data_IF_226060198021
#
_entry.id   IF_226060198021
#
_cell.length_a   1.000
_cell.length_b   1.000
_cell.length_c   1.000
_cell.angle_alpha   90.00
_cell.angle_beta   90.00
_cell.angle_gamma   90.00
#
_symmetry.space_group_name_H-M   'P 1'
#
loop_
_entity.id
_entity.type
_entity.pdbx_description
1 polymer ?
#
# COMPACT_ATOMS: atom_id res chain seq x y z
N UNK A 1 -59.99 31.93 25.17
CA UNK A 1 -61.30 31.69 23.95
C UNK A 1 -61.53 30.18 24.36
N UNK A 2 -62.63 30.12 25.01
CA UNK A 2 -63.35 28.76 25.85
C UNK A 2 -62.75 27.41 26.71
N UNK A 3 -63.77 27.15 27.32
CA UNK A 3 -63.57 26.68 28.26
C UNK A 3 -64.10 24.70 27.89
N UNK A 4 -64.51 23.96 29.18
CA UNK A 4 -63.16 22.43 29.35
C UNK A 4 -64.82 21.16 28.72
N UNK A 5 -64.59 20.42 29.69
CA UNK A 5 -65.32 18.95 29.68
C UNK A 5 -64.86 18.00 29.01
N UNK A 6 -64.76 16.78 29.14
CA UNK A 6 -65.48 15.61 30.19
C UNK A 6 -64.69 14.84 30.83
N UNK A 7 -64.86 14.65 31.96
CA UNK A 7 -66.07 13.39 33.26
C UNK A 7 -65.99 12.14 32.37
N UNK A 8 -65.79 11.52 33.25
CA UNK A 8 -65.83 9.85 33.29
C UNK A 8 -65.26 8.78 32.44
N UNK A 9 -65.25 7.15 32.82
CA UNK A 9 -66.03 6.61 33.88
C UNK A 9 -64.60 5.38 33.98
N UNK A 10 -64.38 4.83 35.53
CA UNK A 10 -64.55 3.72 35.75
C UNK A 10 -65.93 2.93 35.80
N UNK A 11 -66.17 1.59 35.90
CA UNK A 11 -65.62 0.93 36.93
C UNK A 11 -65.36 -0.93 36.61
N UNK A 12 -64.67 -1.47 37.75
CA UNK A 12 -65.43 -2.92 38.15
C UNK A 12 -64.63 -4.15 37.74
N UNK A 13 -64.16 -5.15 38.12
CA UNK A 13 -64.08 -6.51 37.84
C UNK A 13 -62.68 -7.24 38.02
N UNK A 14 -62.33 -8.22 38.54
CA UNK A 14 -62.91 -8.58 39.49
C UNK A 14 -61.72 -9.59 40.37
N UNK A 15 -61.80 -9.00 41.78
CA UNK A 15 -60.99 -10.60 42.72
C UNK A 15 -61.02 -11.73 42.25
N UNK A 16 -59.49 -12.55 42.18
CA UNK A 16 -59.70 -13.91 42.18
C UNK A 16 -58.62 -14.22 42.35
N UNK A 17 -58.03 -14.82 43.98
CA UNK A 17 -57.62 -14.80 44.83
C UNK A 17 -57.53 -16.34 44.54
N UNK A 18 -56.45 -17.44 43.93
CA UNK A 18 -56.13 -19.02 43.99
C UNK A 18 -54.57 -19.21 45.06
N UNK A 19 -55.07 -19.11 45.97
CA UNK A 19 -53.63 -19.98 46.44
C UNK A 19 -53.06 -21.39 45.68
N UNK A 20 -52.35 -21.73 45.82
CA UNK A 20 -51.77 -22.89 45.41
C UNK A 20 -49.95 -23.09 46.35
N UNK A 21 -50.02 -23.62 47.11
CA UNK A 21 -48.67 -24.33 47.66
C UNK A 21 -48.30 -25.13 46.78
N UNK A 22 -46.44 -25.00 46.71
CA UNK A 22 -45.40 -25.58 45.94
C UNK A 22 -44.15 -25.81 45.75
N UNK A 23 -43.50 -26.84 46.35
CA UNK A 23 -42.39 -25.72 46.84
C UNK A 23 -41.19 -25.87 45.61
N UNK A 24 -39.76 -25.62 46.03
CA UNK A 24 -38.54 -25.65 44.99
C UNK A 24 -37.73 -26.56 44.87
N UNK A 25 -37.33 -27.28 43.84
CA UNK A 25 -36.25 -28.06 43.36
C UNK A 25 -34.96 -27.23 42.85
N UNK A 26 -33.76 -26.67 43.57
CA UNK A 26 -33.06 -26.73 42.71
C UNK A 26 -32.30 -28.17 42.39
N UNK A 27 -31.72 -28.02 41.43
CA UNK A 27 -30.58 -29.26 41.13
C UNK A 27 -29.69 -28.35 39.86
N UNK A 28 -28.38 -27.62 40.67
CA UNK A 28 -27.29 -27.57 39.22
C UNK A 28 -26.46 -29.38 38.90
N UNK A 29 -26.13 -29.04 37.93
CA UNK A 29 -25.75 -30.50 37.28
C UNK A 29 -24.63 -29.99 36.35
N UNK A 30 -23.51 -29.61 36.81
CA UNK A 30 -22.52 -29.29 35.96
C UNK A 30 -21.60 -30.84 35.66
N UNK A 31 -21.43 -31.08 34.55
CA UNK A 31 -21.15 -31.70 33.62
C UNK A 31 -20.01 -31.37 32.61
N UNK A 32 -18.54 -31.84 33.49
CA UNK A 32 -17.33 -31.94 32.60
C UNK A 32 -17.28 -33.28 32.10
N UNK A 33 -17.00 -33.33 30.96
CA UNK A 33 -16.57 -34.73 30.15
C UNK A 33 -15.35 -33.93 28.93
N UNK A 34 -14.49 -33.82 28.17
CA UNK A 34 -13.04 -34.48 28.66
C UNK A 34 -13.28 -35.92 27.96
N UNK A 35 -12.61 -35.74 26.69
CA UNK A 35 -11.96 -37.40 25.95
C UNK A 35 -11.55 -36.88 25.19
N UNK A 36 -10.35 -37.17 25.06
CA UNK A 36 -9.04 -37.67 23.55
C UNK A 36 -9.54 -38.44 22.89
N UNK A 37 -9.10 -38.09 21.10
CA UNK A 37 -8.92 -38.89 20.50
C UNK A 37 -7.52 -39.13 19.66
N UNK A 38 -7.17 -40.19 19.75
CA UNK A 38 -5.73 -40.55 18.92
C UNK A 38 -5.93 -40.40 17.95
N UNK A 39 -4.29 -40.17 17.36
CA UNK A 39 -4.11 -39.95 15.94
C UNK A 39 -4.34 -41.57 15.36
N UNK A 40 -4.10 -42.14 14.31
CA UNK A 40 -3.39 -43.34 13.58
C UNK A 40 -2.79 -42.75 12.78
N UNK A 41 -1.31 -43.16 12.58
CA UNK A 41 -0.07 -43.73 11.79
C UNK A 41 -0.51 -44.98 10.82
N UNK A 42 -0.35 -44.29 9.25
CA UNK A 42 -0.12 -45.79 8.78
C UNK A 42 1.54 -45.40 8.16
N UNK A 43 1.84 -46.16 8.47
CA UNK A 43 3.35 -46.90 7.43
C UNK A 43 3.22 -47.49 6.37
N UNK A 44 3.75 -47.21 5.17
CA UNK A 44 3.74 -48.31 4.59
C UNK A 44 5.29 -48.01 3.71
N UNK A 45 6.36 -49.34 4.30
CA UNK A 45 7.24 -49.88 3.73
C UNK A 45 7.35 -50.80 2.30
N UNK A 46 8.09 -50.02 1.56
CA UNK A 46 8.55 -51.74 0.37
C UNK A 46 9.38 -51.49 -0.15
N UNK A 47 10.33 -52.49 0.29
CA UNK A 47 11.68 -52.67 -0.13
C UNK A 47 10.94 -53.71 -1.53
N UNK A 48 12.02 -53.70 -2.79
CA UNK A 48 12.25 -54.99 -2.99
C UNK A 48 13.71 -54.36 -4.23
N UNK A 49 14.83 -55.41 -4.27
CA UNK A 49 15.71 -55.53 -4.77
C UNK A 49 15.81 -55.44 -6.41
N UNK A 50 17.03 -54.96 -6.97
CA UNK A 50 17.33 -55.68 -7.82
C UNK A 50 18.68 -55.39 -8.77
N UNK A 51 20.18 -55.82 -8.31
CA UNK A 51 21.13 -55.72 -8.57
C UNK A 51 22.01 -56.06 -10.45
N UNK A 52 22.39 -54.92 -10.83
CA UNK A 52 23.36 -55.54 -11.49
C UNK A 52 24.51 -54.37 -12.06
N UNK A 53 25.40 -55.06 -11.56
CA UNK A 53 26.98 -54.72 -12.31
C UNK A 53 27.41 -54.74 -13.40
N UNK A 54 28.03 -53.97 -14.11
CA UNK A 54 29.04 -53.81 -15.52
C UNK A 54 29.11 -52.64 -15.79
N UNK A 55 31.18 -52.91 -15.67
CA UNK A 55 32.39 -51.94 -16.44
C UNK A 55 33.19 -52.64 -16.64
N UNK A 56 34.39 -52.49 -17.37
CA UNK A 56 33.92 -51.48 -18.90
C UNK A 56 34.48 -52.61 -20.10
N UNK A 57 34.39 -51.55 -20.92
CA UNK A 57 35.69 -52.19 -22.24
C UNK A 57 36.40 -51.22 -22.89
N UNK A 58 37.46 -50.48 -23.02
CA UNK A 58 38.45 -49.83 -23.91
C UNK A 58 37.99 -50.16 -25.40
N UNK A 59 37.68 -49.70 -26.60
CA UNK A 59 38.19 -49.60 -27.74
C UNK A 59 38.11 -48.36 -28.25
N UNK A 60 39.04 -47.99 -28.88
CA UNK A 60 39.25 -47.28 -30.65
C UNK A 60 38.98 -45.69 -30.47
N UNK A 61 40.14 -44.98 -30.87
CA UNK A 61 40.37 -43.80 -31.63
C UNK A 61 39.85 -43.74 -32.88
N UNK A 62 38.84 -43.23 -33.39
CA UNK A 62 39.03 -42.56 -34.80
C UNK A 62 37.94 -41.06 -35.06
N UNK A 63 38.81 -40.35 -35.54
CA UNK A 63 38.19 -39.16 -36.37
C UNK A 63 37.43 -38.36 -35.76
N UNK A 64 38.04 -37.00 -35.22
CA UNK A 64 37.07 -36.14 -35.16
C UNK A 64 36.42 -35.51 -36.60
N UNK A 65 34.90 -35.42 -36.48
CA UNK A 65 34.47 -34.60 -37.30
C UNK A 65 33.53 -34.39 -36.36
N UNK A 66 33.12 -32.78 -36.34
CA UNK A 66 32.36 -32.33 -35.43
C UNK A 66 30.91 -32.48 -35.95
N UNK A 67 29.62 -33.01 -35.53
CA UNK A 67 28.60 -32.92 -35.90
C UNK A 67 27.83 -31.71 -35.57
N UNK A 68 27.72 -30.60 -36.54
CA UNK A 68 27.08 -29.49 -35.81
C UNK A 68 25.83 -29.97 -35.45
N UNK A 69 25.47 -29.00 -34.37
CA UNK A 69 24.38 -29.90 -33.32
C UNK A 69 23.20 -29.06 -34.15
N UNK A 70 22.46 -29.38 -34.65
CA UNK A 70 20.81 -29.12 -35.36
C UNK A 70 20.20 -28.76 -33.85
N UNK A 71 20.45 -27.72 -33.42
CA UNK A 71 19.39 -27.41 -32.00
C UNK A 71 18.04 -27.69 -32.24
N UNK A 72 17.75 -28.82 -31.44
CA UNK A 72 16.31 -28.86 -31.20
C UNK A 72 16.50 -28.01 -29.94
N UNK A 73 15.97 -26.97 -29.98
CA UNK A 73 15.32 -26.15 -28.80
C UNK A 73 14.40 -26.64 -27.99
N UNK A 74 15.20 -27.49 -26.98
CA UNK A 74 14.91 -27.89 -25.76
C UNK A 74 14.75 -26.22 -25.03
N UNK A 75 13.89 -25.45 -24.73
CA UNK A 75 13.60 -24.63 -24.23
C UNK A 75 14.06 -24.44 -22.79
N UNK A 76 15.46 -24.30 -22.18
CA UNK A 76 15.48 -24.04 -20.69
C UNK A 76 15.48 -22.93 -20.68
N UNK A 77 14.36 -22.14 -19.57
CA UNK A 77 14.24 -21.04 -19.69
C UNK A 77 15.20 -20.71 -19.11
N UNK A 78 16.21 -19.33 -19.56
CA UNK A 78 17.30 -18.68 -19.04
C UNK A 78 17.10 -17.78 -18.18
N UNK A 79 17.22 -17.69 -16.99
CA UNK A 79 17.01 -16.82 -16.08
C UNK A 79 18.42 -15.38 -16.50
N UNK A 80 17.14 -14.34 -16.76
CA UNK A 80 17.60 -13.04 -17.29
C UNK A 80 18.41 -11.84 -16.00
N UNK A 81 19.21 -11.60 -16.17
CA UNK A 81 20.03 -11.11 -14.96
C UNK A 81 20.64 -9.61 -15.61
N UNK A 82 20.84 -9.21 -16.52
CA UNK A 82 21.47 -8.07 -17.38
C UNK A 82 20.04 -7.11 -18.42
N UNK A 83 20.44 -6.32 -18.34
CA UNK A 83 19.46 -4.78 -18.43
C UNK A 83 19.52 -4.92 -20.63
N UNK A 84 20.63 -5.30 -20.79
CA UNK A 84 20.74 -6.01 -22.46
C UNK A 84 20.16 -7.08 -23.23
N UNK A 85 19.93 -7.82 -21.83
CA UNK A 85 19.26 -9.35 -22.25
C UNK A 85 17.71 -8.68 -21.90
N UNK A 86 17.01 -8.27 -21.73
CA UNK A 86 15.80 -7.82 -21.61
C UNK A 86 14.63 -7.58 -22.78
N UNK A 87 13.70 -8.26 -22.67
CA UNK A 87 12.94 -8.52 -24.20
C UNK A 87 11.88 -7.34 -24.32
N UNK A 88 12.15 -6.83 -25.44
CA UNK A 88 11.13 -5.69 -26.09
C UNK A 88 10.01 -5.64 -25.56
N UNK A 89 9.44 -7.02 -25.73
CA UNK A 89 8.08 -7.12 -25.08
C UNK A 89 7.85 -7.38 -23.52
N UNK A 90 8.97 -6.52 -22.41
CA UNK A 90 8.94 -6.96 -21.05
C UNK A 90 7.97 -5.97 -20.52
N UNK A 91 7.13 -6.53 -19.83
CA UNK A 91 5.72 -5.77 -19.33
C UNK A 91 5.95 -6.15 -17.77
N UNK A 92 6.14 -4.72 -17.04
CA UNK A 92 6.34 -4.99 -15.69
C UNK A 92 5.27 -5.44 -14.83
N UNK A 93 4.32 -5.83 -14.91
CA UNK A 93 2.79 -6.69 -14.62
C UNK A 93 3.19 -8.39 -14.66
N UNK A 94 3.96 -8.68 -15.67
CA UNK A 94 4.02 -10.12 -15.93
C UNK A 94 5.30 -10.31 -14.96
N UNK A 95 6.39 -9.42 -15.35
CA UNK A 95 7.32 -9.52 -14.71
C UNK A 95 8.21 -10.73 -15.39
N UNK A 96 9.61 -11.49 -14.89
CA UNK A 96 10.71 -11.94 -15.37
C UNK A 96 10.83 -13.35 -14.72
N UNK A 97 10.61 -14.65 -15.23
CA UNK A 97 11.23 -15.74 -14.43
C UNK A 97 12.70 -15.71 -13.73
N UNK A 98 12.78 -15.86 -12.25
CA UNK A 98 14.05 -15.86 -11.71
C UNK A 98 14.56 -16.98 -11.86
N UNK A 99 13.99 -18.13 -12.09
CA UNK A 99 14.11 -19.74 -11.87
C UNK A 99 13.30 -20.61 -13.02
N UNK A 100 13.64 -21.41 -13.35
CA UNK A 100 12.91 -22.65 -13.95
C UNK A 100 11.85 -22.97 -13.42
N UNK A 101 11.57 -23.33 -12.28
CA UNK A 101 10.39 -23.74 -11.31
C UNK A 101 9.83 -22.48 -10.84
N UNK A 102 8.28 -22.58 -10.48
CA UNK A 102 7.77 -21.64 -9.40
C UNK A 102 7.88 -22.52 -7.95
N UNK A 103 8.21 -21.15 -7.11
CA UNK A 103 8.16 -21.92 -5.51
C UNK A 103 6.98 -22.26 -5.14
N UNK A 104 6.67 -23.94 -4.73
CA UNK A 104 6.04 -24.42 -3.98
C UNK A 104 5.60 -23.71 -2.34
N UNK A 105 3.94 -24.29 -2.43
CA UNK A 105 3.06 -23.31 -1.53
C UNK A 105 3.88 -23.88 -0.40
N UNK A 106 5.23 -24.47 0.35
CA UNK A 106 5.71 -24.47 1.84
C UNK A 106 7.64 -24.18 1.63
N UNK A 107 7.85 -23.56 0.38
CA UNK A 107 8.62 -22.53 0.38
C UNK A 107 8.38 -21.41 0.48
N UNK A 108 7.08 -21.15 -0.08
CA UNK A 108 7.04 -19.34 0.20
C UNK A 108 6.26 -19.61 1.63
N UNK A 109 5.43 -20.69 2.30
CA UNK A 109 5.49 -20.42 3.87
C UNK A 109 6.41 -19.62 4.26
N UNK A 110 8.06 -20.44 4.02
CA UNK A 110 9.25 -20.24 4.70
C UNK A 110 9.69 -18.62 4.62
N UNK A 111 9.54 -18.60 3.44
CA UNK A 111 10.30 -16.70 3.05
C UNK A 111 9.51 -15.87 3.52
N UNK A 112 8.03 -16.10 2.88
CA UNK A 112 6.87 -14.80 3.14
C UNK A 112 6.07 -14.99 4.48
N UNK A 113 5.94 -16.34 4.72
CA UNK A 113 4.94 -16.70 6.18
C UNK A 113 3.74 -17.26 5.45
N UNK A 114 2.92 -17.48 6.41
CA UNK A 114 1.69 -18.20 6.26
C UNK A 114 0.81 -17.61 5.55
N UNK A 115 0.26 -16.06 5.56
CA UNK A 115 -0.39 -15.33 5.20
C UNK A 115 -0.32 -15.18 3.59
N UNK A 116 0.97 -15.21 2.79
CA UNK A 116 1.00 -14.91 1.42
C UNK A 116 0.97 -16.36 0.54
N UNK A 117 0.03 -16.49 -0.02
CA UNK A 117 -0.62 -17.06 -1.29
C UNK A 117 0.61 -17.44 -2.11
N UNK A 118 1.04 -19.02 -2.52
CA UNK A 118 1.95 -19.02 -3.41
C UNK A 118 2.02 -18.25 -4.90
N UNK A 119 0.94 -18.25 -5.27
CA UNK A 119 0.48 -17.54 -6.62
C UNK A 119 0.69 -16.03 -6.60
N UNK A 120 0.29 -15.38 -5.42
CA UNK A 120 0.71 -14.16 -5.50
C UNK A 120 2.35 -13.78 -4.98
N UNK A 121 2.86 -14.45 -3.83
CA UNK A 121 4.43 -14.77 -3.57
C UNK A 121 5.24 -14.70 -4.97
N UNK A 122 5.05 -15.87 -5.73
CA UNK A 122 5.86 -15.96 -7.75
C UNK A 122 5.11 -14.90 -8.43
N UNK A 123 4.25 -14.32 -8.39
CA UNK A 123 3.42 -12.85 -9.18
C UNK A 123 4.64 -11.94 -8.63
N UNK A 124 4.52 -11.71 -7.43
CA UNK A 124 5.22 -10.41 -6.58
C UNK A 124 7.13 -10.51 -7.04
N UNK A 125 7.76 -12.06 -6.49
CA UNK A 125 8.84 -12.36 -7.05
C UNK A 125 9.13 -12.64 -8.89
N UNK A 126 8.47 -12.31 -9.61
CA UNK A 126 8.89 -11.93 -10.79
C UNK A 126 8.93 -10.69 -11.00
N UNK A 127 7.71 -9.71 -10.84
CA UNK A 127 8.12 -8.25 -10.96
C UNK A 127 9.01 -7.86 -10.18
N UNK A 128 9.59 -8.38 -9.48
CA UNK A 128 10.70 -7.73 -8.68
C UNK A 128 12.02 -8.13 -9.18
N UNK A 129 11.92 -8.79 -9.73
CA UNK A 129 13.10 -9.50 -10.50
C UNK A 129 13.18 -8.60 -12.03
N UNK A 130 12.12 -8.50 -12.34
CA UNK A 130 11.83 -7.85 -13.86
C UNK A 130 12.51 -6.28 -13.51
N UNK A 131 12.08 -5.66 -12.22
CA UNK A 131 12.67 -4.59 -12.41
C UNK A 131 13.89 -4.57 -11.44
N UNK A 132 14.47 -5.20 -11.33
CA UNK A 132 16.03 -5.55 -10.94
C UNK A 132 16.84 -5.21 -12.29
N UNK A 133 16.41 -6.18 -13.13
CA UNK A 133 17.15 -6.19 -14.31
C UNK A 133 16.64 -4.72 -15.16
N UNK A 134 15.60 -4.77 -14.91
CA UNK A 134 14.68 -3.01 -16.00
C UNK A 134 15.79 -2.17 -15.62
N UNK A 135 16.10 -1.79 -14.51
CA UNK A 135 16.81 -0.63 -13.60
C UNK A 135 15.49 0.07 -13.10
N UNK A 136 14.11 -0.21 -12.91
CA UNK A 136 13.23 0.45 -12.06
C UNK A 136 12.50 0.11 -11.10
N UNK A 137 13.63 -0.14 -10.04
CA UNK A 137 13.13 -0.49 -8.70
C UNK A 137 12.43 0.51 -7.86
N UNK A 138 13.19 2.14 -7.85
CA UNK A 138 13.22 3.17 -7.28
C UNK A 138 12.42 4.19 -7.84
N UNK A 139 11.58 3.77 -9.07
CA UNK A 139 10.94 4.70 -9.65
C UNK A 139 9.39 4.03 -9.27
N UNK A 140 8.46 5.28 -9.01
CA UNK A 140 7.16 5.44 -8.58
C UNK A 140 6.57 5.30 -9.46
N UNK A 141 6.48 4.78 -10.84
CA UNK A 141 5.33 5.06 -11.43
C UNK A 141 4.84 3.89 -11.52
N UNK A 142 5.96 2.82 -11.23
CA UNK A 142 5.97 0.91 -11.54
C UNK A 142 5.55 1.14 -10.33
N UNK A 143 4.90 1.86 -8.96
CA UNK A 143 4.81 1.33 -7.42
C UNK A 143 3.10 0.55 -7.54
N UNK A 144 2.18 0.89 -8.91
CA UNK A 144 1.03 0.51 -9.12
C UNK A 144 0.91 -1.00 -8.99
N UNK A 145 1.58 -1.94 -9.73
CA UNK A 145 1.59 -3.14 -9.51
C UNK A 145 1.89 -4.03 -8.60
N UNK A 146 2.51 -3.63 -7.53
CA UNK A 146 3.41 -4.29 -6.27
C UNK A 146 2.13 -3.41 -5.31
N UNK A 147 0.94 -2.64 -5.41
CA UNK A 147 0.66 -2.02 -4.80
C UNK A 147 -0.31 -3.01 -3.86
N UNK A 148 -0.81 -3.99 -3.96
CA UNK A 148 -0.96 -5.23 -3.08
C UNK A 148 -0.63 -5.97 -2.22
N UNK A 149 0.75 -5.57 -1.90
CA UNK A 149 1.75 -6.58 -1.44
C UNK A 149 1.98 -5.17 -0.37
N UNK A 150 2.37 -6.32 1.00
CA UNK A 150 2.84 -5.21 1.80
C UNK A 150 4.36 -4.90 1.87
N UNK A 151 4.91 -3.42 2.70
CA UNK A 151 5.95 -3.43 2.92
C UNK A 151 7.17 -4.72 2.58
N UNK A 152 6.57 -5.03 3.86
CA UNK A 152 7.18 -6.38 4.61
C UNK A 152 7.65 -7.71 3.43
N UNK A 153 6.69 -7.96 3.24
CA UNK A 153 6.47 -8.99 2.00
C UNK A 153 7.67 -8.69 0.87
N UNK A 154 7.58 -7.17 0.39
CA UNK A 154 8.57 -6.47 -0.92
C UNK A 154 9.78 -6.67 -0.18
N UNK A 155 9.94 -6.27 0.88
CA UNK A 155 11.55 -6.69 0.98
C UNK A 155 12.21 -7.87 1.92
N UNK A 156 10.96 -8.97 2.14
CA UNK A 156 11.18 -10.74 2.12
C UNK A 156 11.96 -10.96 0.86
N UNK A 157 10.69 -10.25 -0.33
CA UNK A 157 11.05 -10.98 -2.07
C UNK A 157 12.71 -10.34 -1.88
N UNK A 158 12.56 -8.98 -1.69
CA UNK A 158 14.04 -8.80 -2.35
C UNK A 158 15.55 -9.22 -1.79
N UNK A 159 15.41 -9.51 -0.44
CA UNK A 159 16.61 -10.12 0.42
C UNK A 159 16.69 -11.70 -0.26
N UNK A 160 15.36 -12.47 -0.74
CA UNK A 160 14.92 -13.85 -1.29
C UNK A 160 15.82 -13.68 -2.82
N UNK A 161 15.33 -12.63 -3.54
CA UNK A 161 16.08 -12.09 -4.75
C UNK A 161 17.21 -12.46 -4.72
N UNK A 162 18.00 -11.40 -4.09
CA UNK A 162 19.16 -11.00 -3.83
C UNK A 162 20.08 -12.20 -3.47
N UNK A 163 19.58 -12.66 -3.08
CA UNK A 163 20.57 -14.14 -2.57
C UNK A 163 20.48 -15.21 -3.58
N UNK A 164 19.52 -15.69 -4.55
CA UNK A 164 19.28 -16.36 -5.07
C UNK A 164 19.55 -16.13 -6.64
N UNK A 165 19.14 -14.80 -7.50
CA UNK A 165 19.87 -14.61 -8.24
C UNK A 165 20.46 -13.08 -8.44
N UNK A 166 22.28 -13.26 -8.74
CA UNK A 166 23.20 -12.02 -8.40
C UNK A 166 22.65 -11.29 -9.79
N UNK A 167 21.88 -10.03 -9.48
CA UNK A 167 21.96 -9.18 -10.67
C UNK A 167 22.46 -7.56 -9.85
N UNK A 168 23.29 -6.65 -10.47
CA UNK A 168 24.02 -5.47 -10.35
C UNK A 168 23.08 -4.55 -10.68
N UNK A 169 21.96 -4.38 -9.88
CA UNK A 169 20.94 -3.33 -9.92
C UNK A 169 21.19 -2.16 -9.91
N UNK A 170 22.64 -1.93 -9.82
CA UNK A 170 23.12 -0.20 -9.74
C UNK A 170 23.65 0.20 -11.63
N UNK A 171 24.82 -1.27 -11.95
CA UNK A 171 24.81 -0.72 -13.19
C UNK A 171 23.65 -0.82 -14.25
N UNK A 172 22.53 -1.85 -14.07
CA UNK A 172 21.46 -2.06 -14.66
C UNK A 172 20.60 -0.35 -14.84
N UNK A 173 20.46 0.02 -13.29
CA UNK A 173 20.02 1.74 -13.51
C UNK A 173 20.69 2.91 -14.04
N UNK A 174 22.33 2.26 -13.95
CA UNK A 174 22.47 3.08 -15.27
C UNK A 174 22.73 3.04 -16.97
N UNK A 175 22.44 2.00 -17.19
CA UNK A 175 22.12 1.55 -18.26
C UNK A 175 21.22 2.12 -18.93
N UNK A 176 20.02 2.05 -18.16
CA UNK A 176 18.96 2.15 -18.55
C UNK A 176 18.79 4.19 -18.33
N UNK A 177 19.27 5.01 -17.81
CA UNK A 177 19.38 6.30 -17.25
C UNK A 177 19.79 6.56 -18.57
N UNK A 178 21.15 5.93 -19.07
CA UNK A 178 21.98 6.07 -20.10
C UNK A 178 21.14 6.61 -21.30
N UNK A 179 20.26 5.38 -21.84
CA UNK A 179 19.37 5.04 -22.89
C UNK A 179 17.88 6.07 -22.84
N UNK A 180 17.36 6.50 -21.53
CA UNK A 180 16.39 7.47 -21.35
C UNK A 180 17.02 8.61 -21.50
N UNK A 181 18.29 8.85 -21.29
CA UNK A 181 18.59 10.43 -21.66
C UNK A 181 19.25 10.38 -22.89
N UNK A 182 19.80 9.24 -23.85
CA UNK A 182 19.87 9.69 -25.01
C UNK A 182 18.79 9.63 -26.10
N UNK A 183 17.30 9.39 -25.55
CA UNK A 183 15.77 8.88 -26.47
C UNK A 183 15.80 10.67 -26.12
N UNK A 184 15.81 11.25 -24.99
CA UNK A 184 15.43 12.57 -24.69
C UNK A 184 16.60 13.73 -25.30
N UNK A 185 17.66 13.55 -25.72
CA UNK A 185 18.92 14.09 -26.39
C UNK A 185 18.41 14.16 -27.61
N UNK A 186 18.09 12.56 -28.63
CA UNK A 186 17.24 12.80 -29.87
C UNK A 186 16.06 13.21 -29.96
N UNK A 187 14.81 13.62 -28.91
CA UNK A 187 13.96 14.22 -29.14
C UNK A 187 14.05 15.39 -28.89
N UNK A 188 15.11 16.12 -28.34
CA UNK A 188 15.54 17.31 -28.53
C UNK A 188 15.87 18.36 -29.50
N UNK A 189 16.62 16.87 -30.19
CA UNK A 189 17.80 17.09 -31.68
C UNK A 189 16.74 17.27 -32.58
N UNK A 190 15.72 16.76 -32.74
CA UNK A 190 14.70 16.38 -33.51
C UNK A 190 13.42 17.37 -33.20
N UNK A 191 13.06 17.61 -32.42
CA UNK A 191 12.18 19.32 -32.19
C UNK A 191 13.07 20.33 -33.09
N UNK A 192 14.37 20.36 -32.62
CA UNK A 192 15.15 21.72 -32.96
C UNK A 192 15.28 21.34 -34.40
N UNK A 193 15.02 20.50 -34.91
CA UNK A 193 15.24 20.18 -36.72
C UNK A 193 13.54 20.37 -36.73
N UNK A 194 12.93 20.04 -35.83
CA UNK A 194 11.03 20.15 -36.63
C UNK A 194 11.05 21.66 -36.51
N UNK A 195 11.22 22.54 -35.64
CA UNK A 195 10.85 24.03 -35.03
C UNK A 195 11.69 24.64 -36.18
N UNK A 196 12.68 24.02 -37.04
CA UNK A 196 13.48 24.67 -38.15
C UNK A 196 13.15 24.17 -39.60
N UNK A 197 12.12 24.96 -40.12
CA UNK A 197 12.56 25.34 -41.25
C UNK A 197 13.62 26.41 -41.80
N UNK A 198 15.07 25.76 -41.49
CA UNK A 198 16.09 26.44 -41.45
C UNK A 198 17.15 26.71 -40.77
N UNK A 199 17.48 25.55 -39.75
CA UNK A 199 18.95 25.61 -39.39
C UNK A 199 19.60 24.11 -39.59
N UNK A 200 20.48 23.56 -40.21
CA UNK A 200 20.85 22.49 -40.03
C UNK A 200 21.98 22.02 -39.04
N UNK A 201 22.22 20.96 -38.54
CA UNK A 201 23.27 21.38 -36.96
C UNK A 201 24.54 21.77 -37.71
N UNK A 202 25.06 22.76 -38.18
CA UNK A 202 26.63 23.28 -38.48
C UNK A 202 27.31 22.92 -36.99
N UNK A 203 28.19 21.77 -37.45
CA UNK A 203 29.42 21.48 -36.63
C UNK A 203 30.18 23.06 -36.09
N UNK A 204 30.13 23.27 -35.02
CA UNK A 204 30.68 24.40 -34.34
C UNK A 204 31.31 25.24 -35.25
N UNK A 205 31.17 25.99 -35.82
CA UNK A 205 31.44 26.94 -36.51
C UNK A 205 31.27 28.06 -35.66
N UNK A 206 32.44 28.60 -35.04
CA UNK A 206 32.68 29.72 -34.34
C UNK A 206 31.75 31.05 -35.26
N UNK A 207 31.16 31.81 -34.38
CA UNK A 207 30.19 32.89 -35.37
C UNK A 207 31.60 33.70 -35.39
N UNK A 208 31.77 34.27 -36.79
CA UNK A 208 33.16 35.68 -36.56
C UNK A 208 32.00 37.00 -36.56
N UNK A 209 31.36 36.82 -36.58
CA UNK A 209 30.39 37.98 -36.63
C UNK A 209 29.48 38.82 -35.05
N UNK A 210 30.46 38.62 -33.80
CA UNK A 210 30.47 39.32 -32.92
C UNK A 210 31.19 39.91 -32.14
N UNK A 211 32.39 40.77 -33.25
CA UNK A 211 33.68 41.26 -32.71
C UNK A 211 33.43 42.78 -32.16
N UNK A 212 32.21 43.41 -32.52
CA UNK A 212 31.62 44.92 -32.33
C UNK A 212 30.86 44.95 -31.66
N UNK A 213 30.57 44.58 -29.97
CA UNK A 213 30.61 45.35 -29.45
C UNK A 213 30.91 45.43 -28.27
N UNK A 214 31.51 46.35 -27.45
CA UNK A 214 32.06 46.26 -26.29
C UNK A 214 33.76 45.72 -26.15
N UNK A 215 34.58 46.32 -27.19
CA UNK A 215 35.75 46.95 -26.71
C UNK A 215 36.05 47.95 -25.62
N UNK A 216 35.90 47.19 -24.23
CA UNK A 216 35.94 47.46 -22.81
C UNK A 216 37.61 48.09 -23.64
N UNK A 217 37.42 49.58 -23.37
CA UNK A 217 39.06 49.97 -23.69
C UNK A 217 40.14 49.62 -22.45
N UNK A 218 40.69 48.83 -22.57
CA UNK A 218 41.71 48.75 -21.33
C UNK A 218 42.59 49.92 -21.65
N UNK A 219 42.97 50.17 -20.28
CA UNK A 219 44.54 51.13 -20.48
C UNK A 219 46.04 50.41 -20.21
N UNK A 220 45.86 49.27 -21.26
CA UNK A 220 46.97 48.89 -21.41
C UNK A 220 47.74 49.69 -22.59
N UNK A 221 48.66 49.98 -22.54
CA UNK A 221 50.09 50.18 -23.11
C UNK A 221 50.16 49.06 -24.14
N UNK A 222 50.07 47.70 -23.79
CA UNK A 222 50.38 47.23 -24.90
C UNK A 222 49.12 45.96 -25.68
N UNK A 223 48.04 46.51 -25.18
CA UNK A 223 47.05 45.88 -25.62
C UNK A 223 46.78 44.17 -24.91
N UNK A 224 45.26 43.71 -24.76
CA UNK A 224 45.11 42.82 -24.04
C UNK A 224 45.58 41.16 -24.76
N UNK A 225 46.23 40.38 -24.24
CA UNK A 225 46.86 39.17 -24.60
C UNK A 225 45.84 38.00 -24.87
N UNK A 226 45.50 37.56 -25.81
CA UNK A 226 44.90 36.45 -26.53
C UNK A 226 44.24 35.18 -24.87
N UNK A 227 45.19 34.95 -24.01
CA UNK A 227 45.27 34.33 -22.90
C UNK A 227 44.05 34.72 -22.06
N UNK A 228 44.47 36.48 -21.77
CA UNK A 228 43.76 36.97 -20.69
C UNK A 228 41.87 37.31 -21.10
N UNK A 229 41.96 37.43 -22.66
CA UNK A 229 40.46 37.44 -23.49
C UNK A 229 39.61 36.12 -23.13
N UNK A 230 40.81 34.56 -23.06
CA UNK A 230 40.23 33.31 -22.56
C UNK A 230 39.65 33.29 -21.40
N UNK A 231 40.80 34.31 -20.46
CA UNK A 231 40.24 33.47 -18.80
C UNK A 231 39.39 34.42 -18.78
N UNK A 232 38.80 35.84 -19.21
CA UNK A 232 38.00 36.82 -18.90
C UNK A 232 36.80 35.84 -19.26
N UNK A 233 36.35 35.08 -20.16
CA UNK A 233 35.65 34.52 -21.03
C UNK A 233 34.81 33.94 -20.17
N UNK A 234 35.80 32.28 -19.91
CA UNK A 234 35.63 31.38 -18.77
C UNK A 234 35.39 31.89 -17.64
N UNK A 235 35.97 33.21 -16.95
CA UNK A 235 35.23 33.56 -16.15
C UNK A 235 33.72 33.84 -15.97
N UNK A 236 33.47 34.55 -16.80
CA UNK A 236 32.61 35.25 -16.64
C UNK A 236 31.56 34.01 -17.42
N UNK A 237 31.39 33.02 -17.62
CA UNK A 237 30.79 31.51 -18.37
C UNK A 237 30.91 31.08 -17.10
N UNK A 238 31.79 31.09 -16.16
CA UNK A 238 31.39 30.43 -14.68
C UNK A 238 30.53 31.12 -13.61
N UNK A 239 30.81 32.00 -13.62
CA UNK A 239 30.18 33.53 -12.87
C UNK A 239 28.42 33.25 -13.45
N UNK A 240 27.80 33.50 -14.55
CA UNK A 240 26.59 33.16 -15.08
C UNK A 240 25.79 31.61 -14.73
N UNK A 241 26.73 30.42 -15.20
CA UNK A 241 26.50 29.47 -14.46
C UNK A 241 26.07 29.19 -12.78
N UNK A 242 27.17 29.84 -12.48
CA UNK A 242 26.93 29.84 -11.07
C UNK A 242 25.82 30.84 -10.87
N UNK A 243 25.30 32.08 -10.73
CA UNK A 243 24.11 32.53 -11.12
C UNK A 243 22.83 31.75 -11.85
N UNK A 244 22.67 31.27 -12.39
CA UNK A 244 21.77 30.40 -12.61
C UNK A 244 21.12 29.31 -11.89
N UNK A 245 22.89 28.52 -11.72
CA UNK A 245 22.11 27.74 -10.79
C UNK A 245 21.83 28.11 -8.79
N UNK A 246 22.25 29.16 -8.82
CA UNK A 246 21.75 30.11 -7.25
C UNK A 246 20.55 30.69 -7.89
N UNK A 247 19.91 31.08 -8.59
CA UNK A 247 18.72 31.78 -9.30
C UNK A 247 17.76 29.88 -9.00
N UNK A 248 18.16 28.92 -10.09
CA UNK A 248 17.66 27.88 -9.42
C UNK A 248 17.07 27.34 -8.34
N UNK A 249 18.10 26.97 -7.74
CA UNK A 249 18.43 26.62 -6.48
C UNK A 249 16.89 27.52 -5.09
N UNK A 250 17.56 29.05 -5.51
CA UNK A 250 16.58 30.06 -4.71
C UNK A 250 15.00 29.55 -4.95
N UNK A 251 14.81 29.35 -6.57
CA UNK A 251 13.72 29.08 -6.87
C UNK A 251 12.61 27.90 -6.28
N UNK A 252 13.78 26.89 -6.15
CA UNK A 252 13.65 25.09 -6.13
C UNK A 252 13.47 25.70 -4.25
N UNK A 253 14.15 26.28 -3.70
CA UNK A 253 13.81 26.38 -2.24
C UNK A 253 12.77 27.18 -2.08
N UNK A 254 11.91 28.24 -3.09
CA UNK A 254 10.79 29.27 -2.83
C UNK A 254 9.32 27.78 -2.89
N UNK A 255 9.70 26.80 -4.26
CA UNK A 255 8.48 25.90 -4.65
C UNK A 255 8.71 24.76 -3.90
N UNK A 256 9.33 24.67 -2.97
CA UNK A 256 9.33 23.28 -1.75
C UNK A 256 10.49 23.59 -0.78
N UNK A 257 9.80 24.45 0.37
CA UNK A 257 9.94 24.48 1.63
C UNK A 257 10.14 22.54 2.21
N UNK A 258 11.16 22.33 2.14
CA UNK A 258 11.51 20.80 2.53
C UNK A 258 10.38 20.73 3.82
N UNK A 259 10.49 19.05 4.01
CA UNK A 259 9.37 18.49 5.27
C UNK A 259 9.13 19.25 6.32
N UNK A 260 10.09 20.29 6.79
CA UNK A 260 10.31 21.12 8.11
C UNK A 260 10.74 22.52 7.95
N UNK A 261 9.95 22.97 7.08
CA UNK A 261 9.88 24.58 7.35
C UNK A 261 8.35 24.75 8.20
N UNK A 262 9.39 25.49 9.08
CA UNK A 262 8.47 25.81 10.23
C UNK A 262 7.88 26.94 9.63
N UNK A 263 6.48 26.98 9.23
CA UNK A 263 5.59 27.50 8.59
C UNK A 263 5.91 28.92 9.85
N UNK A 264 6.54 29.65 8.70
CA UNK A 264 6.61 31.31 9.71
C UNK A 264 5.39 31.70 10.48
N UNK A 265 5.01 33.06 11.18
CA UNK A 265 4.30 33.28 11.96
C UNK A 265 3.39 34.14 11.33
N UNK A 266 3.41 34.29 9.74
CA UNK A 266 2.45 34.65 8.89
C UNK A 266 1.05 34.12 8.73
N UNK A 267 0.52 34.93 9.64
CA UNK A 267 -1.23 34.83 9.77
C UNK A 267 -2.03 33.64 9.42
N UNK A 268 -3.00 32.77 10.27
CA UNK A 268 -3.31 31.36 9.75
C UNK A 268 -4.35 31.88 8.18
N UNK A 269 -4.54 31.12 7.46
CA UNK A 269 -5.22 31.58 6.91
C UNK A 269 -6.53 31.67 7.29
N UNK A 270 -7.70 32.84 6.37
CA UNK A 270 -8.74 32.78 7.09
C UNK A 270 -9.58 31.59 6.50
N UNK A 271 -10.29 31.22 7.92
CA UNK A 271 -11.21 29.65 7.39
C UNK A 271 -12.41 30.35 6.66
N UNK A 272 -12.94 28.95 5.96
CA UNK A 272 -14.21 28.97 5.23
C UNK A 272 -15.25 30.16 6.30
N UNK A 273 -16.19 30.52 5.83
CA UNK A 273 -17.39 31.30 6.64
C UNK A 273 -18.12 29.81 7.65
N UNK A 274 -18.07 29.14 6.47
CA UNK A 274 -18.92 28.10 7.17
C UNK A 274 -18.37 26.93 8.73
N UNK A 275 -16.70 26.71 8.12
CA UNK A 275 -15.90 26.12 8.97
C UNK A 275 -15.49 27.58 10.55
N UNK A 276 -15.51 28.35 10.26
CA UNK A 276 -15.60 29.63 10.93
C UNK A 276 -16.80 29.58 12.02
N UNK A 277 -18.27 29.42 11.68
CA UNK A 277 -19.57 28.99 12.61
C UNK A 277 -19.29 28.00 13.25
N UNK A 278 -18.87 26.90 12.60
CA UNK A 278 -18.83 25.93 13.43
C UNK A 278 -17.62 25.43 14.59
N UNK A 279 -16.12 26.12 14.01
CA UNK A 279 -15.27 26.68 14.93
C UNK A 279 -15.60 27.27 16.19
N UNK A 280 -16.82 28.32 15.82
CA UNK A 280 -16.60 29.30 17.20
C UNK A 280 -17.87 28.37 18.04
N UNK A 281 -18.76 27.77 17.21
CA UNK A 281 -20.08 27.00 17.99
C UNK A 281 -18.94 25.84 18.65
N UNK A 282 -18.23 25.22 18.55
CA UNK A 282 -17.89 24.31 18.95
C UNK A 282 -16.92 25.04 20.33
N UNK A 283 -15.88 26.18 20.21
CA UNK A 283 -15.35 26.76 21.37
C UNK A 283 -16.18 27.51 22.40
N UNK A 284 -16.36 26.92 23.55
CA UNK A 284 -17.14 27.51 24.53
C UNK A 284 -16.42 28.75 24.95
N UNK A 285 -16.92 29.95 24.98
CA UNK A 285 -15.92 31.17 25.89
C UNK A 285 -15.54 31.26 27.02
N UNK A 286 -15.36 29.67 27.62
CA UNK A 286 -15.04 29.60 29.15
C UNK A 286 -13.60 29.47 29.19
N UNK A 287 -13.36 29.84 29.88
CA UNK A 287 -11.46 30.36 30.60
C UNK A 287 -11.13 28.49 31.38
N UNK A 288 -11.55 28.19 32.34
CA UNK A 288 -11.91 26.77 32.81
C UNK A 288 -12.91 26.22 32.97
N UNK A 289 -13.09 24.93 32.85
CA UNK A 289 -14.19 24.42 33.09
C UNK A 289 -15.19 24.85 34.09
N UNK A 290 -15.92 24.79 34.03
CA UNK A 290 -16.79 25.05 35.44
C UNK A 290 -16.32 23.82 36.48
N UNK A 291 -15.90 24.14 37.78
CA UNK A 291 -15.72 23.42 38.84
C UNK A 291 -17.30 22.70 39.47
N UNK A 292 -17.77 21.62 38.38
CA UNK A 292 -18.48 20.46 39.26
C UNK A 292 -18.15 19.20 40.07
N UNK A 293 -18.63 19.32 41.07
CA UNK A 293 -18.93 17.84 41.64
C UNK A 293 -18.94 16.21 41.16
N UNK A 294 -18.29 15.59 41.47
CA UNK A 294 -18.43 14.27 40.15
C UNK A 294 -19.39 13.97 40.53
N UNK A 295 -20.32 14.51 41.61
CA UNK A 295 -21.75 13.49 41.37
C UNK A 295 -22.67 14.55 40.01
N UNK A 296 -22.37 15.94 40.64
CA UNK A 296 -23.13 16.81 39.24
C UNK A 296 -22.50 16.06 37.85
N UNK A 297 -21.63 15.53 37.73
CA UNK A 297 -21.01 15.09 36.07
C UNK A 297 -21.55 13.70 36.59
N UNK A 298 -21.86 12.77 37.01
CA UNK A 298 -22.31 11.72 36.79
C UNK A 298 -23.75 11.14 37.46
N UNK A 299 -24.46 11.99 38.12
CA UNK A 299 -25.64 11.79 38.25
C UNK A 299 -26.79 12.14 37.08
N UNK A 300 -26.54 12.65 36.00
CA UNK A 300 -27.62 12.40 34.90
C UNK A 300 -27.53 11.48 33.90
N UNK A 301 -26.26 11.09 34.15
CA UNK A 301 -25.99 9.67 32.63
C UNK A 301 -26.55 8.53 33.65
N UNK A 302 -26.25 8.45 35.08
CA UNK A 302 -26.22 7.32 35.49
C UNK A 302 -27.61 7.24 36.49
N UNK A 303 -28.94 8.10 36.16
CA UNK A 303 -30.09 8.38 36.55
C UNK A 303 -30.56 8.04 35.33
N UNK A 304 -30.26 8.12 34.08
CA UNK A 304 -30.83 7.62 33.03
C UNK A 304 -31.07 6.16 32.92
N UNK A 305 -29.45 5.66 32.89
CA UNK A 305 -29.18 4.06 33.24
C UNK A 305 -29.82 3.43 33.75
N UNK A 306 -29.96 3.94 35.24
CA UNK A 306 -30.91 3.14 36.42
C UNK A 306 -32.18 3.20 35.76
N UNK A 307 -32.86 4.24 35.37
CA UNK A 307 -34.27 4.27 34.97
C UNK A 307 -34.53 3.29 34.29
N UNK A 308 -33.80 3.61 32.60
CA UNK A 308 -33.92 2.48 31.47
C UNK A 308 -33.45 0.80 32.12
N UNK A 309 -32.64 0.61 33.27
CA UNK A 309 -32.55 -1.08 33.76
C UNK A 309 -33.98 -1.47 34.50
N UNK A 310 -34.26 -0.49 35.39
CA UNK A 310 -35.27 -0.57 35.78
C UNK A 310 -36.61 -0.25 35.09
N UNK A 311 -36.85 0.15 33.98
CA UNK A 311 -37.58 0.03 33.14
C UNK A 311 -37.84 -1.52 32.49
N UNK A 312 -36.61 -1.85 31.99
CA UNK A 312 -36.25 -3.04 31.71
C UNK A 312 -36.49 -4.41 32.71
N UNK A 313 -36.38 -4.61 33.73
CA UNK A 313 -36.51 -5.17 34.76
C UNK A 313 -37.66 -5.29 35.00
N UNK A 314 -38.47 -4.17 35.25
CA UNK A 314 -39.79 -4.30 35.20
C UNK A 314 -41.14 -4.70 34.17
N UNK A 315 -40.32 -4.40 33.18
CA UNK A 315 -40.93 -5.21 31.59
C UNK A 315 -40.37 -6.76 32.04
N UNK A 316 -39.68 -6.80 32.06
CA UNK A 316 -39.04 -8.69 32.63
C UNK A 316 -40.14 -9.01 33.15
N UNK A 317 -40.30 -8.48 34.92
CA UNK A 317 -41.00 -9.42 35.94
C UNK A 317 -42.33 -9.39 35.02
N UNK A 318 -42.85 -8.45 34.09
CA UNK A 318 -44.60 -8.18 33.84
C UNK A 318 -44.76 -8.96 32.53
N UNK A 319 -43.17 -9.15 31.91
CA UNK A 319 -43.23 -10.03 30.66
C UNK A 319 -43.90 -10.95 30.38
N UNK A 320 -44.62 -12.38 29.60
CA UNK A 320 -45.43 -13.27 29.52
C UNK A 320 -44.85 -13.55 28.21
N UNK A 321 -44.19 -14.71 27.78
CA UNK A 321 -43.47 -14.89 26.35
C UNK A 321 -45.13 -15.05 25.37
N UNK A 322 -45.23 -15.18 24.40
CA UNK A 322 -45.99 -15.00 23.32
C UNK A 322 -46.24 -16.47 22.71
N UNK A 323 -47.31 -17.10 22.91
CA UNK A 323 -47.36 -18.19 21.99
C UNK A 323 -46.89 -18.49 20.78
N UNK A 324 -46.11 -19.77 20.34
CA UNK A 324 -45.27 -19.66 18.59
C UNK A 324 -46.35 -19.08 17.59
N UNK A 325 -47.71 -19.11 18.04
CA UNK A 325 -48.81 -19.24 16.72
C UNK A 325 -48.74 -17.39 16.93
N UNK A 326 -49.19 -16.88 18.11
CA UNK A 326 -48.75 -14.98 17.76
C UNK A 326 -47.75 -14.43 17.69
N UNK A 327 -46.77 -15.05 17.22
CA UNK A 327 -45.52 -14.20 16.94
C UNK A 327 -45.33 -14.06 15.37
N UNK A 328 -45.04 -12.46 15.47
CA UNK A 328 -44.76 -12.15 13.83
C UNK A 328 -43.63 -13.17 12.88
N UNK A 329 -42.50 -13.96 13.41
CA UNK A 329 -42.18 -15.07 13.19
C UNK A 329 -41.86 -16.28 14.07
N UNK A 330 -43.24 -17.40 13.21
CA UNK A 330 -43.13 -18.53 14.09
C UNK A 330 -41.90 -19.32 14.61
N UNK A 331 -41.38 -19.60 13.08
CA UNK A 331 -40.70 -20.40 12.75
C UNK A 331 -38.61 -19.84 13.61
N UNK A 332 -38.83 -18.69 13.84
CA UNK A 332 -37.80 -18.23 14.44
C UNK A 332 -37.89 -18.55 16.19
N UNK A 333 -36.85 -18.64 16.68
CA UNK A 333 -36.48 -19.18 18.02
C UNK A 333 -36.24 -17.73 18.61
N UNK A 334 -36.43 -17.23 19.80
CA UNK A 334 -36.29 -16.46 20.57
C UNK A 334 -34.63 -15.62 20.41
N UNK A 335 -33.98 -16.79 20.55
CA UNK A 335 -32.48 -16.57 20.18
C UNK A 335 -31.89 -16.00 18.88
N UNK A 336 -32.81 -16.56 17.96
CA UNK A 336 -32.18 -16.44 16.93
C UNK A 336 -33.23 -15.00 16.21
N UNK A 337 -33.92 -14.90 16.97
CA UNK A 337 -34.81 -13.46 16.85
C UNK A 337 -33.66 -12.30 17.67
N UNK A 338 -33.43 -12.30 18.36
CA UNK A 338 -32.49 -11.15 19.49
C UNK A 338 -30.94 -11.57 18.25
N UNK A 339 -30.39 -12.50 18.24
CA UNK A 339 -29.27 -12.32 17.58
C UNK A 339 -29.37 -11.65 15.91
N UNK A 340 -30.29 -12.18 15.06
CA UNK A 340 -30.71 -11.29 14.20
C UNK A 340 -30.72 -9.93 13.86
N UNK A 341 -31.58 -9.42 14.89
CA UNK A 341 -32.01 -8.04 14.92
C UNK A 341 -30.21 -7.29 15.61
N UNK A 342 -29.65 -7.92 15.99
CA UNK A 342 -28.36 -7.45 16.37
C UNK A 342 -27.47 -7.24 15.26
N UNK A 343 -27.38 -8.34 14.40
CA UNK A 343 -26.49 -8.02 13.54
C UNK A 343 -27.22 -7.31 12.46
N UNK A 344 -28.76 -7.14 12.34
CA UNK A 344 -29.62 -6.03 10.92
C UNK A 344 -29.13 -4.74 11.16
N UNK A 345 -28.88 -4.51 13.46
CA UNK A 345 -28.71 -2.73 13.38
C UNK A 345 -27.05 -2.74 13.53
N UNK A 346 -26.47 -3.87 12.95
CA UNK A 346 -24.71 -3.32 12.95
C UNK A 346 -24.61 -2.89 11.11
N UNK A 347 -25.36 -3.78 10.30
CA UNK A 347 -25.49 -4.06 9.25
C UNK A 347 -26.15 -2.68 8.38
N UNK A 348 -27.17 -2.30 9.38
CA UNK A 348 -27.89 -0.99 9.05
C UNK A 348 -26.11 0.67 9.19
N UNK A 349 -26.31 0.33 10.54
CA UNK A 349 -25.34 1.21 10.78
C UNK A 349 -23.98 1.24 9.88
N UNK A 350 -23.35 0.29 9.43
CA UNK A 350 -22.28 0.02 8.26
C UNK A 350 -22.87 0.43 7.01
N UNK A 351 -24.12 0.43 6.13
CA UNK A 351 -24.74 1.11 5.59
C UNK A 351 -24.96 2.60 5.67
N UNK A 352 -25.26 3.05 6.92
CA UNK A 352 -25.64 4.54 7.09
C UNK A 352 -24.14 5.35 7.27
N UNK A 353 -23.01 4.73 7.65
CA UNK A 353 -21.71 4.98 7.48
C UNK A 353 -21.33 4.95 6.05
N UNK A 354 -21.01 3.90 5.49
CA UNK A 354 -20.60 3.89 4.26
C UNK A 354 -21.24 4.96 2.76
#
# INVERSE_FOLDING_TARGET
MNVPFGLLQRPLLQLGLRAVCGQPSSRAATRLLSTCITSTTTTHTRCLDGTAHRLPRFGSIADTQWPSPRTYATTRTIVIDRYEDLPDDYVDKDGLPFRTTELSSAEVKKIFGPRTKSVNANRLLRILHGRRVAGTLKDPAYSGNTFSFTKDEKLRAMAYLRKMVPVDEVLNEGLRAEDELRELEQEAAGEVMADGEGAAPQTAQQPKDQQQTLRRKSDSVYGDSVFDNIRARNIAKREERERIEAEERAERERLNPGPLAKLSDSQPRPLSPQLQKWSDAATSNLDAPPEMTHFERLLPATTLVVLVVAALAGFAAVYTPPAQHDRLFPEASLATATVGTLIAINALVFLAWR
#
